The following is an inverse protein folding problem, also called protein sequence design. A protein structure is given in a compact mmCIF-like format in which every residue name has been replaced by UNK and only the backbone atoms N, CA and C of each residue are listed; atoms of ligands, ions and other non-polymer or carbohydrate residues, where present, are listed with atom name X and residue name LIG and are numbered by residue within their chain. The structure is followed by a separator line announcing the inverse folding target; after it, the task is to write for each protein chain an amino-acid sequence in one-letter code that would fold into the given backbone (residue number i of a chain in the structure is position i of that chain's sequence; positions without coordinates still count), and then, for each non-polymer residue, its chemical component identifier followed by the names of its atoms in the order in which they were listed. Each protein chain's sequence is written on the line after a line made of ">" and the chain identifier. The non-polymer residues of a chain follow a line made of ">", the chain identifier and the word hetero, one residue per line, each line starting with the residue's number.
data_IF_766074162697
#
_entry.id   IF_766074162697
#
_cell.length_a   1.000
_cell.length_b   1.000
_cell.length_c   1.000
_cell.angle_alpha   90.00
_cell.angle_beta   90.00
_cell.angle_gamma   90.00
#
_symmetry.space_group_name_H-M   'P 1'
#
loop_
_entity.id
_entity.type
_entity.pdbx_description
1 polymer ?
#
# COMPACT_ATOMS: atom_id res chain seq x y z
N UNK A 1 -5.27 9.12 -12.06
CA UNK A 1 -5.49 8.24 -11.26
C UNK A 1 -3.96 7.91 -10.79
N UNK A 2 -3.51 8.12 -9.60
CA UNK A 2 -2.39 7.41 -8.63
C UNK A 2 -2.82 6.04 -7.95
N UNK A 3 -1.63 5.44 -8.04
CA UNK A 3 -1.15 4.33 -7.31
C UNK A 3 -0.28 3.82 -6.11
N UNK A 4 -0.92 3.22 -5.39
CA UNK A 4 0.32 2.50 -4.20
C UNK A 4 1.01 0.70 -4.54
N UNK A 5 0.92 0.49 -3.82
CA UNK A 5 1.28 -0.43 -3.21
C UNK A 5 1.13 -1.30 -2.08
N UNK A 6 0.09 -2.11 -1.84
CA UNK A 6 -0.14 -3.02 -0.08
C UNK A 6 0.74 -4.10 -0.58
N UNK A 7 1.04 -4.46 0.35
CA UNK A 7 2.26 -5.93 0.81
C UNK A 7 1.44 -6.06 2.25
N UNK A 8 1.05 -7.25 2.18
CA UNK A 8 0.28 -7.95 3.12
C UNK A 8 0.84 -9.40 3.50
N UNK A 9 1.62 -9.82 4.68
CA UNK A 9 1.78 -10.79 5.27
C UNK A 9 0.88 -12.05 5.38
N UNK A 10 0.72 -12.43 4.49
CA UNK A 10 0.13 -13.68 4.91
C UNK A 10 0.31 -14.82 5.47
N UNK A 11 1.12 -15.71 5.25
CA UNK A 11 1.52 -16.78 5.88
C UNK A 11 3.23 -16.56 6.16
N UNK A 12 3.56 -17.78 7.11
CA UNK A 12 5.25 -17.88 7.20
C UNK A 12 5.16 -19.41 7.26
N UNK A 13 6.02 -20.33 6.45
CA UNK A 13 6.14 -21.59 6.39
C UNK A 13 7.68 -22.15 7.16
N UNK A 14 7.89 -23.02 7.58
CA UNK A 14 8.88 -23.61 8.07
C UNK A 14 9.28 -24.79 7.60
N UNK A 15 10.49 -25.33 7.29
CA UNK A 15 11.06 -26.79 6.51
C UNK A 15 11.84 -26.82 7.37
N UNK A 16 11.34 -27.80 8.89
CA UNK A 16 12.37 -28.12 9.68
C UNK A 16 13.63 -29.05 9.19
N UNK A 17 13.22 -30.09 8.10
CA UNK A 17 14.18 -31.37 7.55
C UNK A 17 15.02 -30.35 6.71
N UNK A 18 15.00 -29.80 6.05
CA UNK A 18 15.68 -28.58 4.87
C UNK A 18 16.82 -27.51 5.95
N UNK A 19 16.35 -26.97 7.13
CA UNK A 19 17.06 -26.29 8.00
C UNK A 19 18.02 -27.34 8.87
N UNK A 20 17.50 -28.69 9.17
CA UNK A 20 18.75 -29.53 9.97
C UNK A 20 19.46 -30.10 8.81
N UNK A 21 19.25 -30.06 7.33
CA UNK A 21 20.31 -30.68 6.85
C UNK A 21 21.74 -29.73 6.00
N UNK A 22 20.96 -28.35 5.76
CA UNK A 22 21.92 -27.91 5.08
C UNK A 22 21.99 -26.11 5.62
N UNK A 23 21.26 -26.12 6.53
CA UNK A 23 21.75 -24.65 7.52
C UNK A 23 22.72 -24.85 8.28
N UNK A 24 23.52 -24.11 8.86
CA UNK A 24 24.89 -23.84 9.59
C UNK A 24 24.33 -23.80 10.85
N UNK A 25 23.22 -23.14 10.94
CA UNK A 25 21.76 -23.35 12.74
C UNK A 25 20.78 -24.28 11.75
N UNK A 26 20.63 -25.11 12.36
CA UNK A 26 19.83 -26.32 12.23
C UNK A 26 18.78 -25.41 13.14
N UNK A 27 18.28 -25.39 14.16
CA UNK A 27 17.85 -24.56 15.31
C UNK A 27 17.13 -22.93 14.88
N UNK A 28 17.29 -22.57 13.15
CA UNK A 28 17.02 -21.40 13.09
C UNK A 28 15.70 -21.16 13.60
N UNK A 29 14.90 -21.96 12.87
CA UNK A 29 13.36 -21.71 13.04
C UNK A 29 12.86 -20.61 12.36
N UNK A 30 11.67 -20.13 12.10
CA UNK A 30 10.39 -19.52 11.44
C UNK A 30 11.47 -18.08 11.09
N UNK A 31 10.75 -17.79 9.90
CA UNK A 31 11.29 -16.22 10.13
C UNK A 31 11.08 -14.67 10.93
N UNK A 32 12.18 -14.39 11.48
CA UNK A 32 12.17 -13.27 12.67
C UNK A 32 11.42 -12.14 11.83
N UNK A 33 11.77 -11.65 10.78
CA UNK A 33 11.87 -10.48 9.89
C UNK A 33 9.99 -9.85 10.17
N UNK A 34 9.37 -10.43 9.93
CA UNK A 34 7.50 -10.70 9.79
C UNK A 34 6.65 -10.67 10.62
N UNK A 35 5.68 -11.00 10.69
CA UNK A 35 4.63 -11.33 11.42
C UNK A 35 3.58 -11.54 10.20
N UNK A 36 2.54 -12.30 10.69
CA UNK A 36 1.18 -12.65 9.93
C UNK A 36 0.54 -11.48 10.24
N UNK A 37 -0.05 -10.84 9.24
CA UNK A 37 -0.98 -9.56 9.19
C UNK A 37 -0.06 -8.42 9.47
N UNK A 38 1.29 -8.35 9.20
CA UNK A 38 1.80 -7.32 8.92
C UNK A 38 1.27 -6.76 7.60
N UNK A 39 1.48 -5.21 7.50
CA UNK A 39 1.10 -4.52 6.79
C UNK A 39 1.53 -3.50 6.00
N UNK A 40 2.40 -3.46 4.77
CA UNK A 40 3.25 -2.18 4.51
C UNK A 40 2.78 -1.73 2.94
N UNK A 41 2.84 -0.60 3.02
CA UNK A 41 2.25 0.63 2.23
C UNK A 41 3.82 0.85 1.23
N UNK A 42 3.70 0.76 -0.59
CA UNK A 42 4.61 1.52 -0.97
C UNK A 42 4.06 2.62 -1.62
N UNK A 43 4.39 3.66 -2.10
CA UNK A 43 4.42 4.89 -2.41
C UNK A 43 5.07 5.28 -3.58
N UNK A 44 4.67 5.88 -4.54
CA UNK A 44 5.83 6.22 -5.55
C UNK A 44 6.47 7.15 -5.50
N UNK A 45 5.83 8.43 -4.42
CA UNK A 45 6.32 10.08 -4.49
C UNK A 45 6.19 10.13 -2.80
N UNK A 46 6.42 9.47 -1.90
CA UNK A 46 5.68 9.73 -0.72
C UNK A 46 6.19 10.32 0.56
N UNK A 47 7.27 11.18 0.13
CA UNK A 47 7.89 12.39 1.18
C UNK A 47 9.49 13.04 0.22
N UNK A 48 10.01 14.14 0.88
CA UNK A 48 10.49 14.90 0.32
C UNK A 48 12.36 14.54 -0.50
N UNK A 49 12.27 12.99 -0.77
CA UNK A 49 13.37 12.57 -1.08
C UNK A 49 13.42 11.37 -1.56
N UNK A 50 12.40 11.18 -2.13
CA UNK A 50 11.74 10.47 -3.00
C UNK A 50 12.57 9.58 -4.01
N UNK A 51 13.52 10.23 -5.11
CA UNK A 51 14.24 9.44 -6.02
C UNK A 51 15.22 8.73 -5.31
N UNK A 52 15.68 8.84 -4.24
CA UNK A 52 16.78 7.75 -4.21
C UNK A 52 16.43 7.13 -2.64
N UNK A 53 15.17 7.25 -2.11
CA UNK A 53 14.65 6.30 -1.13
C UNK A 53 13.90 5.12 -1.66
N UNK A 54 13.16 4.77 -2.68
CA UNK A 54 13.01 3.75 -3.52
C UNK A 54 13.36 2.71 -3.08
N UNK A 55 13.12 1.97 -2.37
CA UNK A 55 13.18 0.53 -1.82
C UNK A 55 12.86 0.74 -0.34
N UNK A 56 13.69 1.28 0.08
CA UNK A 56 14.01 0.96 1.77
C UNK A 56 12.99 2.28 2.35
N UNK A 57 13.23 3.43 2.05
CA UNK A 57 12.45 4.83 2.75
C UNK A 57 10.91 4.98 2.31
N UNK A 58 10.66 4.46 1.19
CA UNK A 58 9.27 4.28 0.93
C UNK A 58 8.02 2.84 2.14
N UNK A 59 8.80 2.33 2.91
CA UNK A 59 8.01 1.14 3.44
C UNK A 59 7.31 2.08 4.48
N UNK A 60 6.05 2.63 4.33
CA UNK A 60 5.01 3.12 5.50
C UNK A 60 4.42 1.87 5.83
N UNK A 61 4.33 1.59 7.24
CA UNK A 61 3.33 0.57 8.00
C UNK A 61 2.04 1.11 7.64
N UNK A 62 1.36 0.35 7.27
CA UNK A 62 0.12 0.67 7.25
C UNK A 62 -0.85 1.07 8.26
N UNK A 63 -2.07 1.16 8.14
CA UNK A 63 -3.40 2.12 9.37
C UNK A 63 -3.04 2.24 10.56
N UNK A 64 -1.61 1.83 11.03
CA UNK A 64 -1.16 2.20 12.34
C UNK A 64 -0.18 2.72 12.98
N UNK A 65 0.21 3.82 11.50
CA UNK A 65 0.72 4.42 10.98
C UNK A 65 2.15 5.25 11.67
N UNK A 66 2.90 4.20 11.24
CA UNK A 66 4.48 4.76 11.17
C UNK A 66 5.11 4.47 10.10
N UNK A 67 5.46 5.77 9.27
CA UNK A 67 5.84 5.48 8.34
C UNK A 67 7.65 5.40 9.19
N UNK A 68 8.13 4.43 8.23
CA UNK A 68 9.91 4.10 8.07
C UNK A 68 9.85 3.17 8.81
N UNK A 69 11.36 2.62 8.72
CA UNK A 69 11.57 1.12 9.07
C UNK A 69 12.08 1.33 10.52
N UNK A 70 11.36 1.88 11.49
CA UNK A 70 11.72 2.00 12.46
C UNK A 70 11.34 0.82 13.41
N UNK A 71 12.78 -0.10 13.16
CA UNK A 71 13.06 -1.16 13.90
C UNK A 71 12.95 -2.33 13.54
N UNK A 72 12.69 -2.41 11.85
CA UNK A 72 12.60 -3.67 11.29
C UNK A 72 13.39 -3.66 10.13
N UNK A 73 14.70 -4.97 10.13
CA UNK A 73 15.94 -4.64 8.97
C UNK A 73 15.29 -4.66 7.87
N UNK A 74 15.43 -4.04 6.82
CA UNK A 74 15.15 -4.68 5.39
C UNK A 74 15.17 -5.99 5.28
N UNK A 75 14.96 -6.81 4.83
CA UNK A 75 14.71 -8.12 4.08
C UNK A 75 15.48 -8.21 2.82
N UNK A 76 16.37 -8.51 2.64
CA UNK A 76 16.71 -8.35 1.02
C UNK A 76 16.41 -9.83 0.27
N UNK A 77 16.13 -10.91 0.80
CA UNK A 77 15.34 -12.09 0.68
C UNK A 77 13.92 -11.75 0.08
N UNK A 78 13.00 -11.38 0.84
CA UNK A 78 12.05 -10.66 0.47
C UNK A 78 11.93 -9.73 -0.57
N UNK A 79 12.90 -8.49 -0.64
CA UNK A 79 12.71 -7.65 -1.51
C UNK A 79 13.48 -7.95 -2.86
N UNK A 80 13.98 -8.44 -3.00
CA UNK A 80 14.69 -9.34 -4.03
C UNK A 80 13.13 -10.47 -5.13
N UNK A 81 12.39 -10.94 -3.81
CA UNK A 81 11.37 -11.52 -5.04
C UNK A 81 10.22 -10.78 -4.70
N UNK A 82 9.80 -9.49 -4.48
CA UNK A 82 8.61 -8.61 -4.30
C UNK A 82 8.96 -7.27 -5.15
N UNK A 83 9.96 -6.59 -5.17
CA UNK A 83 10.07 -5.25 -5.65
C UNK A 83 9.65 -5.08 -7.08
N UNK A 84 10.15 -6.60 -8.34
CA UNK A 84 9.31 -6.05 -9.30
C UNK A 84 7.57 -6.08 -9.52
N UNK A 85 7.12 -6.30 -8.61
CA UNK A 85 5.75 -6.61 -8.01
C UNK A 85 4.80 -5.77 -7.96
N UNK A 86 6.09 -4.70 -6.79
CA UNK A 86 5.39 -3.23 -6.35
C UNK A 86 5.89 -2.18 -7.36
N UNK A 87 6.68 -2.50 -8.07
CA UNK A 87 7.21 -1.37 -9.10
C UNK A 87 6.45 -1.49 -10.18
N UNK A 88 5.72 -2.42 -10.56
CA UNK A 88 4.39 -2.68 -11.76
C UNK A 88 3.07 -2.26 -11.23
N UNK A 89 2.75 -2.45 -9.58
CA UNK A 89 1.55 -1.84 -9.21
C UNK A 89 1.64 -0.01 -9.21
N UNK A 90 2.60 0.35 -8.72
CA UNK A 90 3.63 1.35 -8.62
C UNK A 90 3.03 2.61 -9.84
N UNK A 91 3.42 1.58 -11.45
CA UNK A 91 2.90 2.49 -12.43
C UNK A 91 1.28 2.02 -13.36
N UNK A 92 0.49 1.53 -12.26
CA UNK A 92 -0.37 1.03 -13.02
C UNK A 92 -0.72 0.23 -13.41
N UNK A 93 0.24 -0.98 -13.73
CA UNK A 93 0.01 -1.73 -14.75
C UNK A 93 -0.38 -3.11 -13.80
N UNK A 94 -1.18 -4.44 -14.30
CA UNK A 94 -1.65 -5.70 -13.86
C UNK A 94 -0.39 -6.30 -13.75
N UNK A 95 -0.79 -6.66 -12.22
CA UNK A 95 0.47 -7.14 -11.20
C UNK A 95 1.26 -8.88 -11.95
N UNK A 96 -0.14 -9.47 -12.19
CA UNK A 96 -0.08 -10.69 -12.79
C UNK A 96 -1.21 -11.21 -13.60
N UNK A 97 -1.58 -10.66 -14.92
CA UNK A 97 -2.62 -11.00 -15.57
C UNK A 97 -2.63 -11.57 -15.89
N UNK A 98 -3.70 -12.44 -16.11
CA UNK A 98 -4.21 -13.99 -16.57
C UNK A 98 -3.89 -15.12 -15.49
N UNK A 99 -3.24 -14.91 -14.40
CA UNK A 99 -3.22 -15.85 -13.76
C UNK A 99 -3.57 -15.54 -11.85
N UNK A 100 -4.09 -14.42 -11.72
CA UNK A 100 -4.80 -14.00 -10.38
C UNK A 100 -6.39 -13.44 -10.62
N UNK A 101 -7.58 -13.59 -10.27
CA UNK A 101 -8.48 -13.44 -10.19
C UNK A 101 -8.92 -11.75 -10.12
N UNK A 102 -7.55 -11.24 -9.38
CA UNK A 102 -7.69 -9.66 -9.85
C UNK A 102 -6.18 -9.29 -10.64
N UNK A 103 -6.16 -8.60 -11.21
CA UNK A 103 -5.16 -8.59 -11.86
C UNK A 103 -4.35 -7.38 -10.96
N UNK A 104 -4.75 -6.71 -10.06
CA UNK A 104 -4.32 -5.94 -8.98
C UNK A 104 -3.50 -6.44 -7.61
N UNK A 105 -3.05 -8.00 -7.98
CA UNK A 105 -3.12 -9.08 -6.78
C UNK A 105 -1.77 -9.62 -7.73
N UNK A 106 -0.94 -9.97 -6.58
CA UNK A 106 -0.29 -11.10 -6.78
C UNK A 106 0.10 -12.18 -4.96
N UNK A 107 0.00 -13.08 -5.43
CA UNK A 107 0.56 -14.32 -4.35
C UNK A 107 1.96 -14.82 -4.87
N UNK A 108 3.34 -14.27 -3.93
CA UNK A 108 4.37 -14.62 -4.06
C UNK A 108 5.12 -14.89 -2.46
N UNK A 109 6.35 -15.35 -2.42
CA UNK A 109 7.12 -15.33 -1.21
C UNK A 109 8.93 -15.22 -1.35
N UNK A 110 9.37 -14.69 -0.28
CA UNK A 110 10.62 -14.37 -0.03
C UNK A 110 11.50 -15.73 -0.98
N UNK A 111 12.93 -15.24 -1.27
CA UNK A 111 13.73 -16.35 -1.64
C UNK A 111 14.37 -17.66 -0.54
N UNK A 112 13.88 -17.34 0.62
CA UNK A 112 14.13 -18.44 1.69
C UNK A 112 13.33 -19.63 1.85
N UNK A 113 14.42 -20.81 0.84
CA UNK A 113 13.72 -22.10 0.83
C UNK A 113 13.37 -22.45 2.09
N UNK A 114 13.72 -22.66 3.18
CA UNK A 114 13.64 -23.17 4.56
C UNK A 114 12.51 -22.52 5.63
N UNK A 115 12.27 -21.35 5.15
CA UNK A 115 11.89 -20.78 6.21
C UNK A 115 10.63 -19.43 5.37
N UNK A 116 10.05 -19.53 4.22
CA UNK A 116 9.38 -19.10 3.00
C UNK A 116 8.58 -17.94 4.11
N UNK A 117 8.19 -16.97 3.60
CA UNK A 117 7.35 -15.87 4.03
C UNK A 117 6.04 -15.62 2.61
N UNK A 118 4.99 -15.80 3.03
CA UNK A 118 3.94 -15.44 1.54
C UNK A 118 3.46 -13.96 1.52
N UNK A 119 3.82 -13.17 0.80
CA UNK A 119 3.24 -12.12 0.42
C UNK A 119 1.79 -11.92 -0.32
N UNK A 120 1.15 -11.14 0.14
CA UNK A 120 0.08 -10.53 -0.81
C UNK A 120 0.74 -9.61 -1.24
N UNK A 121 1.01 -8.76 -2.47
CA UNK A 121 0.82 -7.66 -3.25
C UNK A 121 -0.30 -6.93 -4.09
N UNK A 122 -0.91 -5.62 -3.98
CA UNK A 122 -1.84 -5.44 -4.19
C UNK A 122 -1.91 -4.25 -5.01
N UNK A 123 -2.24 -3.97 -6.06
CA UNK A 123 -2.55 -2.39 -6.31
C UNK A 123 -3.58 -2.03 -6.11
N UNK A 124 -2.88 -0.13 -4.93
CA UNK A 124 -4.44 0.42 -4.71
C UNK A 124 -4.83 1.65 -5.80
N UNK A 125 -5.66 1.80 -6.32
CA UNK A 125 -5.85 2.93 -6.84
C UNK A 125 -6.51 3.97 -6.48
N UNK A 126 -6.13 4.86 -6.19
CA UNK A 126 -7.05 6.35 -6.05
C UNK A 126 -6.40 7.41 -6.61
N UNK A 127 -7.27 8.65 -6.17
CA UNK A 127 -7.56 10.19 -6.75
C UNK A 127 -7.33 10.86 -5.50
N UNK A 128 -6.10 11.55 -5.81
CA UNK A 128 -5.38 12.66 -4.70
C UNK A 128 -6.56 14.34 -5.59
N UNK A 129 -6.98 14.82 -3.91
CA UNK A 129 -8.35 15.40 -4.00
C UNK A 129 -8.06 16.77 -3.00
N UNK A 130 -7.22 17.93 -3.63
CA UNK A 130 -6.20 18.78 -3.58
C UNK A 130 -8.21 19.67 -2.95
N UNK A 131 -8.07 20.29 -1.49
CA UNK A 131 -9.50 21.03 -1.04
C UNK A 131 -8.81 21.98 -0.68
N UNK A 132 -9.52 23.37 -0.99
CA UNK A 132 -9.21 24.34 -0.31
C UNK A 132 -9.75 24.80 1.38
N UNK A 133 -9.07 25.15 1.89
CA UNK A 133 -9.53 25.63 3.22
C UNK A 133 -9.88 24.19 4.20
N UNK A 134 -10.11 23.27 3.97
CA UNK A 134 -10.70 21.99 5.44
C UNK A 134 -9.80 22.24 6.30
N UNK A 135 -9.04 22.90 6.90
CA UNK A 135 -7.96 22.66 8.26
C UNK A 135 -8.70 22.26 9.60
N UNK A 136 -9.89 22.18 9.91
CA UNK A 136 -10.32 21.45 11.26
C UNK A 136 -10.28 19.72 10.70
N UNK A 137 -9.82 19.28 11.60
CA UNK A 137 -10.37 18.12 12.10
C UNK A 137 -11.39 17.16 11.93
N UNK A 138 -12.66 18.03 12.30
CA UNK A 138 -14.20 17.60 12.19
C UNK A 138 -14.62 17.55 11.00
N UNK A 139 -14.09 18.75 10.23
CA UNK A 139 -14.68 19.19 8.89
C UNK A 139 -13.76 17.91 7.36
N UNK A 140 -12.84 17.50 8.38
CA UNK A 140 -11.87 16.69 7.29
C UNK A 140 -12.74 15.51 7.57
N UNK A 141 -12.82 14.62 8.45
CA UNK A 141 -13.33 13.64 9.01
C UNK A 141 -14.79 13.58 8.00
N UNK A 142 -15.39 14.74 8.12
CA UNK A 142 -16.96 14.78 7.70
C UNK A 142 -16.57 15.00 5.84
N UNK A 143 -16.00 15.09 5.52
CA UNK A 143 -15.99 15.13 3.61
C UNK A 143 -14.97 13.58 3.30
N UNK A 144 -14.21 13.02 4.10
CA UNK A 144 -13.95 11.70 4.19
C UNK A 144 -14.82 10.72 4.19
N UNK A 145 -16.02 11.14 4.79
CA UNK A 145 -16.94 10.25 5.03
C UNK A 145 -18.09 10.68 3.66
N UNK A 146 -18.16 11.89 3.35
CA UNK A 146 -18.73 12.38 2.51
C UNK A 146 -18.04 11.40 0.71
N UNK A 147 -16.97 11.68 0.54
CA UNK A 147 -16.89 11.36 -0.59
C UNK A 147 -16.30 9.77 -0.31
N UNK A 148 -16.06 8.77 0.50
CA UNK A 148 -16.35 7.39 0.14
C UNK A 148 -17.81 6.57 0.71
N UNK A 149 -18.99 7.71 0.46
CA UNK A 149 -20.32 7.28 0.08
C UNK A 149 -20.26 7.26 -0.99
N UNK A 150 -19.08 8.10 -2.49
CA UNK A 150 -19.76 7.76 -3.24
C UNK A 150 -19.16 6.34 -4.16
N UNK A 151 -20.80 5.79 -5.04
CA UNK A 151 -20.39 4.77 -5.51
C UNK A 151 -19.24 4.50 -6.49
N UNK A 152 -18.56 3.02 -5.95
CA UNK A 152 -16.88 2.93 -6.66
C UNK A 152 -16.00 3.46 -6.05
N UNK A 153 -16.11 4.03 -4.86
CA UNK A 153 -15.24 4.44 -3.58
C UNK A 153 -15.23 3.40 -2.57
N UNK A 154 -14.26 3.04 -2.33
CA UNK A 154 -13.89 1.89 -1.17
C UNK A 154 -13.45 2.44 0.18
N UNK A 155 -12.74 3.45 0.11
CA UNK A 155 -12.17 4.38 1.29
C UNK A 155 -12.21 5.63 1.10
N UNK A 156 -12.28 6.42 1.79
CA UNK A 156 -11.73 7.81 1.64
C UNK A 156 -10.74 8.84 3.04
N UNK A 157 -9.63 8.56 2.98
CA UNK A 157 -8.46 9.72 3.65
C UNK A 157 -7.88 10.67 3.75
N UNK A 158 -7.58 11.21 4.67
CA UNK A 158 -6.49 11.91 4.39
C UNK A 158 -5.07 11.89 4.49
N UNK A 159 -4.66 12.54 3.34
CA UNK A 159 -2.82 12.16 3.12
C UNK A 159 -2.35 13.15 4.42
N UNK A 160 -1.12 13.10 4.69
CA UNK A 160 -0.39 13.50 5.75
C UNK A 160 0.18 15.06 5.09
N UNK A 161 0.25 14.88 4.06
CA UNK A 161 0.31 16.19 3.32
C UNK A 161 -0.99 17.23 2.84
N UNK A 162 -2.06 16.89 3.06
CA UNK A 162 -2.87 17.78 3.38
C UNK A 162 -4.06 17.32 2.24
N UNK A 163 -4.08 16.60 1.51
CA UNK A 163 -5.35 16.39 -0.11
C UNK A 163 -5.64 15.04 1.04
N UNK A 164 -6.91 14.73 -0.02
CA UNK A 164 -8.45 13.59 0.13
C UNK A 164 -6.99 12.80 -0.63
N UNK A 165 -7.37 11.62 -0.23
CA UNK A 165 -7.32 10.31 -0.68
C UNK A 165 -8.70 9.47 -1.10
N UNK A 166 -8.71 9.18 -2.29
CA UNK A 166 -10.24 8.49 -2.32
C UNK A 166 -9.84 6.90 -3.43
N UNK A 167 -9.90 6.13 -2.42
CA UNK A 167 -9.41 4.70 -3.14
C UNK A 167 -10.75 4.08 -3.70
N UNK A 168 -10.50 3.49 -5.09
CA UNK A 168 -11.49 3.29 -5.93
C UNK A 168 -11.30 1.71 -6.55
N UNK A 169 -12.35 0.78 -6.20
CA UNK A 169 -12.59 -0.52 -7.53
C UNK A 169 -12.92 0.00 -8.49
N UNK A 170 -12.89 0.85 -9.10
CA UNK A 170 -14.09 1.16 -10.80
C UNK A 170 -13.46 2.55 -10.51
N UNK A 171 -14.45 2.89 -11.87
CA UNK A 171 -14.04 4.27 -12.64
C UNK A 171 -15.15 4.89 -12.12
N UNK A 172 -14.54 6.61 -10.93
CA UNK A 172 -15.20 7.25 -10.45
C UNK A 172 -14.82 8.65 -11.35
N UNK A 173 -15.54 9.40 -12.01
CA UNK A 173 -15.23 10.81 -12.48
C UNK A 173 -15.05 11.55 -11.63
N UNK A 174 -14.35 12.61 -12.07
CA UNK A 174 -13.80 13.93 -11.27
C UNK A 174 -14.96 14.87 -11.05
N UNK A 175 -15.64 15.09 -11.98
CA UNK A 175 -17.15 15.81 -11.88
C UNK A 175 -18.20 14.93 -10.71
N UNK A 176 -17.96 14.22 -10.33
CA UNK A 176 -18.72 13.09 -9.27
C UNK A 176 -18.37 13.58 -8.09
N UNK A 177 -16.86 13.38 -8.05
CA UNK A 177 -16.20 14.15 -6.67
C UNK A 177 -16.67 15.11 -6.48
N UNK A 178 -16.30 16.39 -7.30
CA UNK A 178 -16.70 17.50 -7.16
C UNK A 178 -17.81 18.22 -6.59
N UNK A 179 -18.79 17.44 -7.23
CA UNK A 179 -20.38 17.56 -6.62
C UNK A 179 -20.53 16.97 -5.04
N UNK A 180 -19.94 16.17 -4.58
CA UNK A 180 -19.49 15.47 -3.28
C UNK A 180 -19.15 16.47 -2.62
N UNK A 181 -17.50 17.59 -2.97
CA UNK A 181 -17.12 17.79 -2.38
C UNK A 181 -17.86 19.16 -1.68
N UNK A 182 -17.98 19.70 -3.01
CA UNK A 182 -18.72 20.98 -3.07
C UNK A 182 -20.02 21.07 -2.55
N UNK A 183 -20.52 19.81 -2.53
CA UNK A 183 -22.53 19.91 -2.28
C UNK A 183 -23.02 21.62 -1.45
N UNK A 184 -22.18 21.48 -0.10
CA UNK A 184 -22.57 22.93 0.87
C UNK A 184 -21.76 24.01 0.58
N UNK A 185 -21.12 23.93 -0.24
CA UNK A 185 -20.40 25.43 -0.56
C UNK A 185 -19.39 25.81 0.45
N UNK A 186 -19.08 24.82 1.09
CA UNK A 186 -17.55 24.95 1.93
C UNK A 186 -16.29 25.22 1.57
N UNK A 187 -16.34 23.68 0.62
CA UNK A 187 -15.31 23.45 0.53
C UNK A 187 -15.29 23.21 -1.10
N UNK A 188 -14.14 23.66 -1.62
CA UNK A 188 -13.47 24.04 -3.47
C UNK A 188 -12.49 23.15 -3.83
N UNK A 189 -12.55 22.17 -4.85
CA UNK A 189 -11.73 21.49 -5.47
C UNK A 189 -10.98 21.94 -6.11
N UNK A 190 -9.60 22.30 -5.95
CA UNK A 190 -8.56 23.10 -6.65
C UNK A 190 -7.96 21.91 -7.79
N UNK A 191 -8.10 20.67 -7.63
CA UNK A 191 -7.15 19.89 -8.27
C UNK A 191 -7.17 18.11 -7.58
N UNK A 192 -7.61 17.63 -8.98
CA UNK A 192 -7.88 16.08 -8.67
C UNK A 192 -6.84 15.23 -9.67
N UNK A 193 -5.71 14.58 -8.79
CA UNK A 193 -4.87 13.95 -9.80
C UNK A 193 -5.12 12.57 -9.48
#
# INVERSE_FOLDING_TARGET
>A
MQHKCRMTVLDKKLYPELQSRYCADPEAGACPCYSVGDEYVFERYGSRDDFWHMGAGTLVKGETGVAGSEGKPHCSEAWDAISRYIYTALQGGSVMRGWMNDERVMICCCSDGTRPVIFKLERLDYKAIHVSECSCRQGQQSLAAAVASIDGVTRACWHRDGFLEAYMDGEVSDDTIRAVVEFDGRYRVERID
#
